data_IF_826370077458
#
_entry.id   IF_826370077458
#
_cell.length_a   1.000
_cell.length_b   1.000
_cell.length_c   1.000
_cell.angle_alpha   90.00
_cell.angle_beta   90.00
_cell.angle_gamma   90.00
#
_symmetry.space_group_name_H-M   'P 1'
#
loop_
_entity.id
_entity.type
_entity.pdbx_description
1 polymer ?
#
# COMPACT_ATOMS: atom_id res chain seq x y z
N UNK A 1 -2.50 15.09 -14.67
CA UNK A 1 -1.72 14.49 -13.40
C UNK A 1 -1.76 12.96 -13.18
N UNK A 2 -0.59 12.74 -12.17
CA UNK A 2 -0.35 10.86 -12.38
C UNK A 2 -0.90 10.62 -10.72
N UNK A 3 -1.41 9.73 -10.49
CA UNK A 3 -2.31 9.09 -9.57
C UNK A 3 -1.67 7.34 -9.39
N UNK A 4 -1.72 7.01 -8.20
CA UNK A 4 -1.35 5.06 -8.24
C UNK A 4 -2.97 4.18 -8.29
N UNK A 5 -3.13 3.99 -9.11
CA UNK A 5 -3.83 3.16 -9.38
C UNK A 5 -3.35 1.46 -8.71
N UNK A 6 -4.56 0.80 -7.90
CA UNK A 6 -4.03 -0.07 -6.91
C UNK A 6 -5.34 -1.44 -7.29
N UNK A 7 -4.75 -2.41 -7.96
CA UNK A 7 -6.01 -3.39 -8.48
C UNK A 7 -5.44 -4.29 -7.27
N UNK A 8 -6.75 -4.69 -6.54
CA UNK A 8 -6.38 -5.79 -5.57
C UNK A 8 -8.03 -7.00 -5.70
N UNK A 9 -7.68 -8.49 -5.25
CA UNK A 9 -8.81 -9.00 -5.14
C UNK A 9 -9.01 -8.92 -3.43
N UNK A 10 -10.64 -9.18 -3.47
CA UNK A 10 -11.24 -9.46 -2.12
C UNK A 10 -11.55 -10.56 -1.77
N UNK A 11 -12.93 -10.96 -0.93
CA UNK A 11 -13.78 -12.08 -0.61
C UNK A 11 -14.04 -11.87 0.39
N UNK A 12 -14.92 -12.84 1.02
CA UNK A 12 -15.19 -13.53 1.99
C UNK A 12 -15.15 -15.33 2.50
N UNK A 13 -15.55 -15.72 3.49
CA UNK A 13 -14.81 -17.38 3.35
C UNK A 13 -15.40 -18.13 2.53
N UNK A 14 -16.29 -17.78 1.85
CA UNK A 14 -17.17 -19.24 0.60
C UNK A 14 -16.75 -18.12 -1.02
N UNK A 15 -16.43 -16.70 -1.29
CA UNK A 15 -16.09 -16.35 -2.64
C UNK A 15 -14.93 -15.42 -2.29
N UNK A 16 -14.69 -15.45 -3.65
CA UNK A 16 -13.39 -15.00 -4.62
C UNK A 16 -14.01 -13.61 -5.08
N UNK A 17 -13.64 -12.61 -5.35
CA UNK A 17 -13.83 -10.95 -5.88
C UNK A 17 -12.53 -10.66 -6.15
N UNK A 18 -12.90 -10.82 -7.68
CA UNK A 18 -11.42 -10.36 -8.56
C UNK A 18 -11.39 -9.10 -9.12
N UNK A 19 -10.37 -7.99 -8.91
CA UNK A 19 -10.19 -6.61 -9.27
C UNK A 19 -10.95 -5.83 -9.08
N UNK A 20 -11.07 -5.55 -7.81
CA UNK A 20 -11.34 -4.08 -7.17
C UNK A 20 -10.40 -3.12 -7.26
N UNK A 21 -10.78 -1.89 -7.57
CA UNK A 21 -9.63 -0.79 -7.88
C UNK A 21 -9.90 0.43 -7.21
N UNK A 22 -8.67 0.47 -6.57
CA UNK A 22 -8.48 2.32 -5.92
C UNK A 22 -7.41 2.94 -6.24
N UNK A 23 -7.89 4.64 -6.13
CA UNK A 23 -6.91 5.34 -7.18
C UNK A 23 -6.40 6.81 -5.97
N UNK A 24 -5.23 6.47 -5.79
CA UNK A 24 -4.70 7.10 -4.15
C UNK A 24 -4.03 8.21 -4.64
N UNK A 25 -4.35 9.33 -4.16
CA UNK A 25 -3.57 10.55 -4.28
C UNK A 25 -3.48 10.70 -5.66
N UNK A 26 -2.68 12.05 -5.60
CA UNK A 26 -2.37 13.06 -7.07
C UNK A 26 -1.41 14.00 -6.62
N UNK A 27 -0.51 13.46 -7.79
CA UNK A 27 0.70 14.51 -8.25
C UNK A 27 0.41 14.75 -9.12
N UNK A 28 1.96 15.81 -9.33
CA UNK A 28 2.24 16.52 -10.66
C UNK A 28 3.39 15.99 -11.18
N UNK A 29 4.51 15.27 -10.46
CA UNK A 29 5.64 14.26 -11.09
C UNK A 29 5.24 13.01 -11.31
N UNK A 30 5.36 12.41 -12.31
CA UNK A 30 5.37 10.73 -12.41
C UNK A 30 6.42 10.38 -11.63
N UNK A 31 7.91 10.72 -11.57
CA UNK A 31 8.80 9.94 -10.48
C UNK A 31 8.21 10.52 -8.86
N UNK A 32 7.75 11.32 -8.64
CA UNK A 32 7.26 11.19 -7.29
C UNK A 32 5.85 10.09 -7.07
N UNK A 33 4.97 10.09 -8.06
CA UNK A 33 4.10 9.42 -7.80
C UNK A 33 5.22 7.60 -8.25
N UNK A 34 5.74 7.58 -8.61
CA UNK A 34 6.72 6.33 -8.93
C UNK A 34 7.35 5.90 -7.51
N UNK A 35 7.77 6.82 -7.30
CA UNK A 35 8.58 6.76 -5.94
C UNK A 35 7.71 6.16 -4.86
N UNK A 36 6.16 6.39 -4.61
CA UNK A 36 5.19 6.58 -3.86
C UNK A 36 4.70 4.96 -4.23
N UNK A 37 4.64 4.81 -5.34
CA UNK A 37 4.06 3.20 -5.82
C UNK A 37 5.18 2.21 -5.28
N UNK A 38 6.33 2.66 -4.92
CA UNK A 38 7.63 1.71 -4.87
C UNK A 38 7.25 1.21 -3.48
N UNK A 39 6.94 2.43 -2.46
CA UNK A 39 6.68 2.84 -1.26
C UNK A 39 5.90 1.24 -1.08
N UNK A 40 4.54 1.39 -1.73
CA UNK A 40 3.52 0.65 -1.63
C UNK A 40 3.45 -0.53 -1.69
N UNK A 41 4.56 -0.68 -2.86
CA UNK A 41 4.83 -2.08 -2.90
C UNK A 41 5.65 -3.09 -1.81
N UNK A 42 6.82 -1.96 -1.89
CA UNK A 42 7.74 -2.46 -0.84
C UNK A 42 6.97 -2.70 0.74
N UNK A 43 5.63 -1.72 1.26
CA UNK A 43 5.24 -2.24 2.41
C UNK A 43 4.31 -3.69 2.10
N UNK A 44 3.69 -3.60 1.00
CA UNK A 44 3.07 -4.87 1.08
C UNK A 44 3.80 -6.17 0.75
N UNK A 45 4.67 -6.15 0.11
CA UNK A 45 5.67 -7.04 0.38
C UNK A 45 6.52 -7.68 1.75
N UNK A 46 6.53 -6.61 2.40
CA UNK A 46 6.46 -6.61 4.11
C UNK A 46 5.64 -7.31 4.70
N UNK A 47 4.23 -6.92 4.55
CA UNK A 47 2.76 -7.11 5.22
C UNK A 47 3.31 -8.17 4.69
N UNK A 48 2.63 -9.05 3.35
CA UNK A 48 3.00 -10.05 3.24
C UNK A 48 3.17 -11.27 3.63
N UNK A 49 4.67 -10.93 4.06
CA UNK A 49 5.90 -12.07 4.36
C UNK A 49 5.39 -12.38 6.03
N UNK A 50 4.50 -10.92 6.54
CA UNK A 50 4.00 -11.36 8.31
C UNK A 50 2.32 -11.89 8.16
N UNK A 51 1.77 -11.74 7.45
CA UNK A 51 0.19 -11.93 7.54
C UNK A 51 0.21 -13.41 6.62
N UNK A 52 0.54 -14.20 5.60
CA UNK A 52 1.04 -15.12 5.58
C UNK A 52 1.39 -16.29 6.57
N UNK A 53 -0.16 -16.65 6.75
CA UNK A 53 -0.41 -18.38 7.58
C UNK A 53 0.49 -19.46 7.16
N UNK A 54 1.92 -19.22 6.61
CA UNK A 54 2.03 -20.62 6.00
C UNK A 54 3.64 -20.73 5.88
N UNK A 55 4.28 -21.62 7.15
CA UNK A 55 5.05 -22.95 6.69
C UNK A 55 6.06 -22.85 5.67
N UNK A 56 6.66 -21.13 5.64
CA UNK A 56 8.13 -21.45 4.54
C UNK A 56 8.99 -20.51 5.40
N UNK A 57 10.12 -21.00 4.97
CA UNK A 57 11.57 -20.43 5.58
C UNK A 57 11.31 -18.55 5.16
N UNK A 58 10.86 -17.92 4.85
CA UNK A 58 10.94 -16.75 4.38
C UNK A 58 10.02 -16.00 4.79
N UNK A 59 9.32 -16.45 5.57
CA UNK A 59 8.00 -15.18 6.70
C UNK A 59 9.00 -15.11 7.78
N UNK A 60 7.81 -13.67 8.10
CA UNK A 60 8.95 -12.34 8.77
C UNK A 60 7.63 -12.82 10.44
N UNK A 61 8.17 -12.79 11.57
CA UNK A 61 7.61 -12.45 12.43
C UNK A 61 6.75 -10.69 12.03
N UNK A 62 5.62 -10.67 13.14
CA UNK A 62 4.94 -8.75 13.36
C UNK A 62 6.19 -8.35 13.84
N UNK A 63 6.74 -8.82 14.92
CA UNK A 63 8.28 -8.28 15.09
C UNK A 63 9.09 -7.70 14.39
N UNK A 64 9.50 -8.66 13.56
CA UNK A 64 10.31 -8.45 12.90
C UNK A 64 10.18 -7.81 11.44
N UNK A 65 8.90 -7.68 11.15
CA UNK A 65 7.99 -7.02 10.07
C UNK A 65 7.79 -5.14 10.56
N UNK A 66 7.89 -4.97 11.62
CA UNK A 66 7.54 -4.06 12.48
C UNK A 66 9.03 -3.45 12.67
N UNK A 67 9.86 -3.85 12.92
CA UNK A 67 11.16 -3.41 12.74
C UNK A 67 12.06 -3.13 11.74
N UNK A 68 11.89 -3.86 10.56
CA UNK A 68 12.25 -3.49 9.15
C UNK A 68 11.27 -1.89 8.88
N UNK A 69 9.45 -1.72 8.97
CA UNK A 69 9.57 -1.00 8.97
C UNK A 69 9.67 0.26 9.36
N UNK A 70 9.86 0.46 10.75
CA UNK A 70 11.08 1.41 11.36
C UNK A 70 12.20 2.34 11.11
N UNK A 71 12.63 0.95 10.03
CA UNK A 71 13.64 1.66 9.38
C UNK A 71 13.31 2.40 7.92
N UNK A 72 11.96 2.53 7.64
CA UNK A 72 12.02 2.87 5.83
C UNK A 72 11.40 4.54 6.54
N UNK A 73 11.97 5.24 5.52
CA UNK A 73 11.75 6.45 5.43
C UNK A 73 9.60 6.98 5.78
N UNK A 74 9.48 5.72 4.92
CA UNK A 74 7.81 5.65 4.65
C UNK A 74 6.71 5.26 6.20
N UNK A 75 7.73 4.97 7.08
CA UNK A 75 7.22 4.59 8.17
C UNK A 75 6.20 5.31 8.86
N UNK A 76 4.83 4.96 9.14
CA UNK A 76 4.01 5.51 9.88
C UNK A 76 4.74 6.60 11.14
N UNK A 77 3.78 7.74 11.23
CA UNK A 77 3.87 8.37 12.30
C UNK A 77 2.98 8.36 13.39
N UNK A 78 3.13 7.14 14.72
CA UNK A 78 2.31 7.01 15.06
C UNK A 78 2.52 7.29 16.84
N UNK A 79 1.15 8.28 17.98
CA UNK A 79 1.67 8.24 18.85
C UNK A 79 1.77 7.09 19.76
N UNK A 80 3.04 7.36 20.33
CA UNK A 80 3.75 6.27 21.51
C UNK A 80 2.25 5.28 22.32
N UNK A 81 1.05 6.42 23.03
CA UNK A 81 0.22 5.25 23.71
C UNK A 81 -0.56 5.03 22.51
N UNK A 82 -0.74 4.88 21.45
CA UNK A 82 -2.11 4.01 21.08
C UNK A 82 -2.03 2.24 20.90
N UNK A 83 -2.43 1.55 21.22
CA UNK A 83 -2.73 0.68 21.74
C UNK A 83 -3.15 -0.06 20.44
N UNK A 84 -3.12 0.27 19.15
CA UNK A 84 -3.18 -0.11 17.38
C UNK A 84 -1.61 0.52 16.90
N UNK A 85 -0.89 0.62 17.90
CA UNK A 85 0.38 0.94 17.28
C UNK A 85 1.06 0.35 16.28
N UNK A 86 0.97 -1.42 15.96
CA UNK A 86 1.39 -2.12 15.59
C UNK A 86 0.77 -2.74 14.43
N UNK A 87 -0.17 -2.31 14.72
CA UNK A 87 -1.46 -2.73 13.76
C UNK A 87 -1.45 -1.72 12.79
N UNK A 88 -1.07 -0.14 13.30
CA UNK A 88 -1.17 0.82 12.22
C UNK A 88 0.06 0.82 12.06
N UNK A 89 0.85 0.28 12.15
CA UNK A 89 2.40 -0.11 11.24
C UNK A 89 2.48 -0.68 10.07
N UNK A 90 1.64 -1.99 10.29
CA UNK A 90 1.46 -2.94 9.19
C UNK A 90 0.42 -2.69 7.93
N UNK A 91 -1.15 -1.60 8.83
CA UNK A 91 -1.41 -0.84 7.60
C UNK A 91 -2.27 0.29 7.58
N UNK A 92 -0.79 1.08 7.83
CA UNK A 92 -0.39 2.11 7.49
C UNK A 92 0.92 2.82 6.05
N UNK A 93 0.74 3.82 5.59
CA UNK A 93 2.27 4.11 5.43
C UNK A 93 2.20 5.42 4.85
N UNK A 94 3.20 6.45 5.03
CA UNK A 94 3.75 7.69 4.40
C UNK A 94 4.08 8.07 3.27
N UNK A 95 3.06 8.81 2.70
CA UNK A 95 3.52 8.92 1.52
C UNK A 95 3.75 10.66 0.85
N UNK A 96 4.43 10.86 -0.03
CA UNK A 96 5.06 11.94 -0.13
C UNK A 96 4.31 12.80 -0.75
N UNK A 97 4.14 14.07 -0.29
CA UNK A 97 3.38 15.63 -1.62
C UNK A 97 4.18 15.65 -2.27
N UNK A 98 3.49 16.61 -3.44
CA UNK A 98 4.17 17.46 -4.31
C UNK A 98 4.63 18.46 -3.29
N UNK A 99 4.64 19.11 -2.60
CA UNK A 99 5.23 20.39 -1.53
C UNK A 99 6.08 19.87 -0.52
N UNK A 100 6.46 18.54 -0.39
CA UNK A 100 7.40 17.91 0.20
C UNK A 100 7.03 17.61 1.55
N UNK A 101 5.67 17.95 1.71
CA UNK A 101 5.13 17.21 3.15
C UNK A 101 4.90 15.81 2.86
N UNK A 102 4.29 14.88 3.66
CA UNK A 102 3.92 13.69 3.63
C UNK A 102 1.76 13.42 4.07
N UNK A 103 1.54 12.58 3.66
CA UNK A 103 0.33 12.10 4.05
C UNK A 103 0.37 10.49 4.69
N UNK A 104 -0.13 10.63 5.93
CA UNK A 104 -0.49 8.68 6.22
C UNK A 104 -2.17 8.48 5.35
N UNK A 105 -1.67 7.21 4.83
CA UNK A 105 -2.68 6.60 3.99
C UNK A 105 -2.78 5.12 4.76
N UNK A 106 -4.06 4.71 4.88
CA UNK A 106 -4.05 3.32 5.02
C UNK A 106 -4.79 2.69 4.07
N UNK A 107 -3.74 1.12 4.55
CA UNK A 107 -3.52 0.07 3.25
C UNK A 107 -4.54 -1.34 3.62
N UNK A 108 -5.60 -0.71 4.39
CA UNK A 108 -6.60 -2.10 4.93
C UNK A 108 -7.78 -2.09 3.67
N UNK A 109 -7.71 -1.45 2.70
CA UNK A 109 -8.18 -2.25 1.25
C UNK A 109 -7.63 -3.17 1.03
N UNK A 110 -6.16 -3.40 0.64
CA UNK A 110 -5.81 -4.52 0.10
C UNK A 110 -4.91 -5.26 1.00
N UNK A 111 -4.27 -4.92 2.35
CA UNK A 111 -3.77 -5.27 3.90
C UNK A 111 -4.76 -6.04 4.21
N UNK A 112 -5.55 -6.85 4.08
CA UNK A 112 -6.81 -8.12 5.18
C UNK A 112 -6.65 -9.39 5.09
N UNK A 113 -7.48 -9.87 5.32
CA UNK A 113 -7.73 -11.24 5.77
C UNK A 113 -7.88 -12.04 4.38
N UNK A 114 -8.92 -11.66 3.67
CA UNK A 114 -9.08 -12.26 2.31
C UNK A 114 -8.55 -10.94 1.23
N UNK A 115 -8.22 -9.87 1.63
CA UNK A 115 -7.73 -8.68 0.33
C UNK A 115 -6.18 -9.16 0.18
N UNK A 116 -5.74 -9.21 -1.43
CA UNK A 116 -4.64 -9.18 -1.85
C UNK A 116 -4.28 -8.26 -2.99
N UNK A 117 -3.28 -7.97 -2.71
CA UNK A 117 -2.69 -6.48 -3.60
C UNK A 117 -2.04 -7.58 -5.39
N UNK A 118 -2.85 -7.46 -6.25
CA UNK A 118 -2.65 -8.24 -7.83
C UNK A 118 -1.76 -6.76 -8.36
N UNK A 119 -2.25 -5.84 -8.27
CA UNK A 119 -1.21 -4.67 -8.65
C UNK A 119 -1.41 -3.53 -8.79
N UNK A 120 -0.05 -2.23 -8.82
CA UNK A 120 0.43 -1.14 -8.84
C UNK A 120 0.93 -0.34 -9.87
N UNK A 121 -0.47 0.75 -10.70
CA UNK A 121 0.36 1.48 -11.63
C UNK A 121 -0.01 2.54 -11.44
N UNK A 122 1.42 3.48 -12.23
CA UNK A 122 1.33 5.09 -12.06
C UNK A 122 0.55 5.38 -13.51
N UNK A 123 -0.34 6.09 -13.07
CA UNK A 123 -1.51 6.32 -14.36
C UNK A 123 -1.68 7.78 -14.55
N UNK A 124 -1.65 8.54 -15.82
CA UNK A 124 -2.17 9.79 -15.83
C UNK A 124 -3.40 9.93 -16.95
N UNK A 125 -4.96 9.91 -15.83
CA UNK A 125 -5.85 10.50 -16.11
C UNK A 125 -6.25 11.27 -17.65
N UNK A 126 -5.54 12.27 -17.91
CA UNK A 126 -5.58 13.47 -18.76
C UNK A 126 -4.52 12.26 -20.20
N UNK A 127 -4.41 11.47 -20.03
CA UNK A 127 -3.37 10.64 -21.56
C UNK A 127 -4.13 9.47 -21.96
N UNK A 128 -5.51 9.02 -21.54
CA UNK A 128 -6.20 7.96 -21.49
C UNK A 128 -7.50 8.68 -22.17
N UNK A 129 -7.90 9.62 -22.47
CA UNK A 129 -8.66 10.42 -23.33
C UNK A 129 -8.24 10.62 -24.04
N UNK A 130 -7.16 9.36 -25.15
CA UNK A 130 -7.66 9.08 -26.70
C UNK A 130 -9.43 9.56 -27.37
N UNK A 131 -10.02 10.39 -27.71
CA UNK A 131 -11.33 10.15 -28.56
C UNK A 131 -10.85 9.50 -29.38
N UNK A 132 -11.72 8.13 -29.28
CA UNK A 132 -11.94 7.46 -30.64
C UNK A 132 -13.08 8.28 -31.47
N UNK A 133 -12.47 8.57 -32.80
CA UNK A 133 -13.22 9.00 -33.63
C UNK A 133 -14.20 7.79 -34.32
#
# INVERSE_FOLDING_TARGET
>A
MYTIKITYDTGDSFNRYDGETEMVGKWKSKELATENAKRLAEHYDIYKRCSSNHWGDDCLTEKEAIDIIKTKEWCPIIEEKSHSREYLMLHSIMLKLDDGSAFQFGTSTWCGYFESLVSIEVVCPEQNMIWER
#
